data_IF_435823546485
#
_entry.id   IF_435823546485
#
_cell.length_a   1.000
_cell.length_b   1.000
_cell.length_c   1.000
_cell.angle_alpha   90.00
_cell.angle_beta   90.00
_cell.angle_gamma   90.00
#
_symmetry.space_group_name_H-M   'P 1'
#
loop_
_entity.id
_entity.type
_entity.pdbx_description
1 polymer ?
#
# COMPACT_ATOMS: atom_id res chain seq x y z
N UNK A 1 7.03 17.89 -7.45
CA UNK A 1 5.67 17.34 -7.03
C UNK A 1 5.82 17.69 -5.34
N UNK A 2 4.37 18.11 -5.45
CA UNK A 2 4.32 17.58 -3.91
C UNK A 2 3.74 16.43 -3.46
N UNK A 3 3.78 15.65 -2.46
CA UNK A 3 3.83 14.80 -1.68
C UNK A 3 1.81 14.48 -1.75
N UNK A 4 1.23 13.86 -1.99
CA UNK A 4 -0.30 13.43 -1.33
C UNK A 4 0.01 13.25 0.26
N UNK A 5 -1.21 13.16 0.65
CA UNK A 5 -1.38 13.07 2.35
C UNK A 5 -1.64 12.06 2.57
N UNK A 6 -2.27 11.19 1.59
CA UNK A 6 -2.25 9.56 1.55
C UNK A 6 -1.97 9.22 0.36
N UNK A 7 -1.36 7.69 0.11
CA UNK A 7 -1.57 6.96 -0.62
C UNK A 7 -2.50 5.89 0.03
N UNK A 8 -4.01 5.54 -0.72
CA UNK A 8 -4.54 4.14 -1.04
C UNK A 8 -4.15 2.96 -1.57
N UNK A 9 -4.30 1.84 -0.99
CA UNK A 9 -4.04 1.24 -1.65
C UNK A 9 -4.58 -0.13 -1.71
N UNK A 10 -5.49 -0.72 -2.75
CA UNK A 10 -6.44 -2.20 -2.69
C UNK A 10 -5.70 -2.97 -3.01
N UNK A 11 -5.52 -4.10 -1.75
CA UNK A 11 -5.26 -5.40 -2.10
C UNK A 11 -6.04 -6.50 -2.53
N UNK A 12 -5.84 -7.07 -3.05
CA UNK A 12 -7.11 -8.45 -3.87
C UNK A 12 -6.51 -9.93 -3.64
N UNK A 13 -5.76 -9.88 -2.72
CA UNK A 13 -4.63 -10.62 -2.27
C UNK A 13 -5.96 -12.24 -1.65
N UNK A 14 -6.83 -12.67 -2.09
CA UNK A 14 -8.46 -13.52 -1.73
C UNK A 14 -7.27 -14.60 -1.71
N UNK A 15 -6.77 -14.87 -3.07
CA UNK A 15 -6.66 -17.16 -3.07
C UNK A 15 -5.06 -16.99 -3.67
N UNK A 16 -3.84 -16.06 -3.17
CA UNK A 16 -2.63 -16.25 -3.62
C UNK A 16 -1.53 -16.40 -2.71
N UNK A 17 -1.27 -17.81 -2.35
CA UNK A 17 0.22 -18.00 -1.86
C UNK A 17 1.14 -17.00 -3.06
N UNK A 18 1.53 -15.94 -2.50
CA UNK A 18 1.90 -15.42 -3.48
C UNK A 18 3.60 -14.50 -2.71
N UNK A 19 3.66 -13.90 -3.72
CA UNK A 19 5.44 -12.96 -3.33
C UNK A 19 4.96 -11.40 -2.96
N UNK A 20 4.35 -11.64 -1.63
CA UNK A 20 4.03 -10.94 -0.78
C UNK A 20 5.25 -9.61 -0.78
N UNK A 21 6.34 -9.78 0.39
CA UNK A 21 7.22 -9.34 0.56
C UNK A 21 7.52 -8.40 -0.76
N UNK A 22 8.41 -9.06 -2.41
CA UNK A 22 8.65 -7.82 -3.15
C UNK A 22 7.50 -6.76 -3.48
N UNK A 23 6.63 -7.33 -3.90
CA UNK A 23 5.11 -6.20 -4.19
C UNK A 23 5.06 -5.09 -3.15
N UNK A 24 4.99 -5.66 -1.44
CA UNK A 24 4.93 -5.07 -0.73
C UNK A 24 5.98 -3.93 -0.66
N UNK A 25 7.18 -4.44 -1.07
CA UNK A 25 8.59 -3.52 -1.19
C UNK A 25 8.32 -2.51 -1.88
N UNK A 26 7.77 -2.87 -3.41
CA UNK A 26 7.69 -1.77 -4.58
C UNK A 26 6.28 -0.65 -4.15
N UNK A 27 5.21 -1.15 -3.43
CA UNK A 27 4.49 -0.36 -2.69
C UNK A 27 4.97 0.85 -1.62
N UNK A 28 5.50 0.23 -0.76
CA UNK A 28 5.81 0.98 0.64
C UNK A 28 7.29 1.91 -0.20
N UNK A 29 8.43 1.47 -1.06
CA UNK A 29 8.99 2.59 -1.83
C UNK A 29 7.61 3.45 -2.69
N UNK A 30 7.10 3.37 -3.47
CA UNK A 30 6.35 4.21 -3.98
C UNK A 30 5.73 4.92 -3.36
N UNK A 31 4.96 4.26 -1.95
CA UNK A 31 4.57 5.53 -1.28
C UNK A 31 5.58 6.46 -0.34
N UNK A 32 6.41 6.07 -0.64
CA UNK A 32 7.49 6.81 0.42
C UNK A 32 8.10 8.06 -0.69
N UNK A 33 7.89 7.73 -1.76
CA UNK A 33 8.24 8.96 -3.06
C UNK A 33 7.47 10.00 -3.35
N UNK A 34 5.75 9.27 -3.15
CA UNK A 34 4.50 9.84 -3.33
C UNK A 34 3.16 10.26 -2.43
N UNK A 35 3.53 9.96 -0.99
CA UNK A 35 2.50 10.54 -0.40
C UNK A 35 3.27 10.52 1.08
N UNK A 36 2.50 10.66 2.04
CA UNK A 36 3.08 11.13 3.74
C UNK A 36 2.51 10.07 4.51
N UNK A 37 1.78 9.22 4.02
CA UNK A 37 0.70 8.09 4.79
C UNK A 37 0.43 7.02 3.54
N UNK A 38 0.55 5.95 3.92
CA UNK A 38 0.26 4.40 3.51
C UNK A 38 -1.11 4.05 4.17
N UNK A 39 -2.02 3.80 2.85
CA UNK A 39 -3.45 2.87 3.41
C UNK A 39 -3.56 1.96 2.94
N UNK A 40 -4.07 0.81 2.94
CA UNK A 40 -4.14 -0.63 2.75
C UNK A 40 -6.05 -1.05 2.65
N UNK A 41 -6.08 -1.19 1.75
CA UNK A 41 -7.80 -1.60 1.90
C UNK A 41 -7.73 -2.87 1.42
N UNK A 42 -8.12 -4.28 2.37
CA UNK A 42 -8.33 -5.55 1.32
C UNK A 42 -9.68 -5.83 1.73
N UNK A 43 -9.88 -6.55 0.82
CA UNK A 43 -11.87 -7.57 0.83
C UNK A 43 -11.20 -9.26 1.55
N UNK A 44 -9.92 -9.47 1.95
CA UNK A 44 -9.37 -10.33 2.14
C UNK A 44 -9.38 -11.04 3.70
N UNK A 45 -9.82 -11.49 4.51
CA UNK A 45 -9.47 -11.15 5.95
C UNK A 45 -7.97 -12.07 6.64
N UNK A 46 -7.51 -13.37 4.90
CA UNK A 46 -6.04 -13.62 5.38
C UNK A 46 -4.84 -12.44 5.16
N UNK A 47 -5.04 -10.95 5.26
CA UNK A 47 -3.94 -10.50 5.13
C UNK A 47 -3.49 -10.04 6.85
N UNK A 48 -4.31 -9.95 8.16
CA UNK A 48 -4.09 -10.10 9.38
C UNK A 48 -2.43 -10.75 9.70
N UNK A 49 -2.41 -11.91 9.55
CA UNK A 49 -0.93 -12.23 9.62
C UNK A 49 0.15 -11.85 8.70
N UNK A 50 0.12 -11.26 7.53
CA UNK A 50 0.69 -10.79 6.35
C UNK A 50 1.12 -9.23 7.23
N UNK A 51 0.59 -8.58 7.75
CA UNK A 51 0.49 -7.48 8.56
C UNK A 51 1.48 -7.19 9.84
N UNK A 52 1.54 -7.99 10.56
CA UNK A 52 2.85 -7.90 11.02
C UNK A 52 4.33 -7.88 10.27
N UNK A 53 4.23 -8.73 9.17
CA UNK A 53 5.49 -8.80 8.52
C UNK A 53 4.86 -7.25 7.81
N UNK A 54 4.63 -6.61 7.23
CA UNK A 54 4.48 -5.87 6.59
C UNK A 54 4.68 -4.32 7.64
N UNK A 55 4.05 -4.03 8.91
CA UNK A 55 4.58 -3.48 9.87
C UNK A 55 6.01 -3.39 10.06
N UNK A 56 6.36 -4.75 10.09
CA UNK A 56 8.24 -4.71 9.84
C UNK A 56 8.70 -4.15 9.23
N UNK A 57 8.08 -4.60 7.75
CA UNK A 57 8.50 -3.83 6.65
C UNK A 57 8.91 -2.54 6.17
N UNK A 58 7.44 -1.94 7.15
CA UNK A 58 7.04 -0.43 7.29
C UNK A 58 8.91 0.15 8.02
N UNK A 59 8.27 -0.21 9.33
CA UNK A 59 9.60 0.47 10.20
C UNK A 59 10.82 0.16 9.37
N UNK A 60 11.28 -0.74 9.06
CA UNK A 60 12.47 -0.65 8.19
C UNK A 60 12.71 0.17 7.06
N UNK A 61 11.40 0.49 6.11
CA UNK A 61 11.61 1.18 5.22
C UNK A 61 11.14 2.76 5.20
N UNK A 62 10.28 3.05 6.48
CA UNK A 62 9.30 4.33 6.08
C UNK A 62 9.33 5.36 7.46
N UNK A 63 8.96 6.33 7.63
CA UNK A 63 9.37 7.08 8.41
C UNK A 63 7.22 7.10 9.09
N UNK A 64 6.80 6.53 8.05
CA UNK A 64 4.93 7.56 8.52
C UNK A 64 4.48 5.98 8.72
N UNK A 65 3.35 6.40 9.49
CA UNK A 65 2.42 5.09 9.86
C UNK A 65 1.76 4.46 7.99
N UNK A 66 1.63 3.34 8.64
CA UNK A 66 0.71 2.00 7.69
C UNK A 66 -0.39 2.04 8.56
N UNK A 67 -1.71 2.11 7.45
CA UNK A 67 -2.62 1.65 8.32
C UNK A 67 -3.27 0.70 7.34
N UNK A 68 -4.37 0.14 7.75
CA UNK A 68 -4.97 -1.45 7.00
C UNK A 68 -6.60 -1.62 7.41
N UNK A 69 -7.34 -1.55 6.49
CA UNK A 69 -8.56 -1.19 6.58
C UNK A 69 -9.41 -2.70 5.12
N UNK A 70 -10.66 -2.95 6.63
CA UNK A 70 -11.33 -4.27 5.35
C UNK A 70 -12.66 -3.77 5.25
N UNK A 71 -12.69 -4.01 3.87
CA UNK A 71 -13.64 -3.78 2.84
C UNK A 71 -14.58 -2.14 3.73
N UNK A 72 -13.73 -1.51 3.19
CA UNK A 72 -13.75 0.02 3.10
C UNK A 72 -13.96 0.92 2.06
N UNK A 73 -14.46 1.78 1.37
CA UNK A 73 -14.42 2.64 0.97
C UNK A 73 -13.42 3.69 0.82
N UNK A 74 -12.29 4.01 -0.29
CA UNK A 74 -11.53 4.96 -0.19
C UNK A 74 -11.38 6.50 0.74
N UNK A 75 -12.59 6.76 -0.09
CA UNK A 75 -13.12 7.88 0.58
C UNK A 75 -13.11 8.04 1.72
N UNK A 76 -14.21 6.89 2.61
CA UNK A 76 -14.62 6.94 3.78
C UNK A 76 -13.21 6.84 4.36
N UNK A 77 -12.42 6.25 4.36
CA UNK A 77 -10.92 5.76 4.71
C UNK A 77 -9.81 7.11 4.21
N UNK A 78 -9.81 7.84 3.56
CA UNK A 78 -9.31 9.36 3.69
C UNK A 78 -10.15 9.99 4.13
N UNK A 79 -11.58 10.48 4.44
CA UNK A 79 -11.82 10.92 5.63
C UNK A 79 -12.04 11.00 7.07
N UNK A 80 -11.57 9.50 7.51
CA UNK A 80 -11.52 9.13 8.96
C UNK A 80 -9.84 9.46 8.96
N UNK A 81 -9.13 8.87 8.24
CA UNK A 81 -7.70 9.80 8.18
C UNK A 81 -7.49 11.03 7.99
N UNK A 82 -8.34 11.94 7.86
CA UNK A 82 -8.46 13.23 8.05
C UNK A 82 -7.09 13.60 6.50
N UNK A 83 -7.35 12.78 4.81
CA UNK A 83 -5.91 13.08 4.23
C UNK A 83 -7.02 14.48 3.04
N UNK A 84 -6.23 15.80 3.16
CA UNK A 84 -7.44 16.54 2.17
C UNK A 84 -6.51 16.11 0.95
N UNK A 85 -5.60 15.93 0.73
CA UNK A 85 -5.71 15.27 -1.06
C UNK A 85 -4.89 13.78 -0.67
N UNK A 86 -5.28 12.81 -1.58
CA UNK A 86 -5.17 11.49 -1.30
C UNK A 86 -5.04 10.81 -2.60
N UNK A 87 -4.62 9.53 -3.40
CA UNK A 87 -3.99 8.71 -4.35
C UNK A 87 -4.85 7.50 -4.19
N UNK A 88 -5.64 7.20 -5.58
CA UNK A 88 -6.10 5.71 -5.31
C UNK A 88 -5.37 4.64 -6.14
N UNK A 89 -4.75 3.61 -6.11
CA UNK A 89 -3.60 2.66 -6.76
C UNK A 89 -4.61 0.96 -6.48
N UNK A 90 -4.27 0.55 -7.31
CA UNK A 90 -4.17 -1.11 -7.39
C UNK A 90 -2.81 -1.53 -7.23
N UNK A 91 -2.86 -2.85 -7.00
CA UNK A 91 -0.99 -3.50 -7.06
C UNK A 91 -0.36 -2.91 -8.08
N UNK A 92 -1.63 -3.25 -9.41
CA UNK A 92 -0.83 -3.65 -10.95
C UNK A 92 -0.77 -2.47 -11.00
N UNK A 93 -1.01 -1.51 -11.24
CA UNK A 93 -0.61 -0.18 -11.40
C UNK A 93 0.40 0.50 -10.81
N UNK A 94 1.18 0.09 -9.68
CA UNK A 94 1.75 0.35 -8.97
C UNK A 94 3.11 -0.54 -9.89
N UNK A 95 3.37 -1.52 -9.85
CA UNK A 95 3.86 -2.82 -10.39
C UNK A 95 4.12 -2.18 -11.93
N UNK A 96 3.20 -1.79 -12.48
CA UNK A 96 3.59 -1.25 -14.09
C UNK A 96 4.54 0.06 -14.07
N UNK A 97 4.14 0.84 -12.67
CA UNK A 97 5.01 1.98 -13.14
C UNK A 97 6.52 1.66 -12.25
N UNK A 98 7.13 0.60 -12.10
CA UNK A 98 8.17 0.38 -11.48
C UNK A 98 8.52 -0.55 -12.69
N UNK A 99 9.11 -0.45 -13.93
CA UNK A 99 10.05 -1.29 -14.61
C UNK A 99 10.71 -2.18 -13.87
N UNK A 100 10.50 -3.84 -14.12
CA UNK A 100 10.96 -5.24 -13.50
C UNK A 100 12.50 -5.02 -14.41
N UNK A 101 13.68 -4.37 -13.91
CA UNK A 101 15.03 -4.38 -15.17
C UNK A 101 15.15 -5.99 -15.06
N UNK A 102 14.54 -6.61 -16.76
CA UNK A 102 14.80 -7.86 -16.74
C UNK A 102 16.41 -7.42 -16.91
N UNK A 103 17.22 -7.91 -16.55
CA UNK A 103 18.51 -8.60 -16.80
C UNK A 103 18.53 -9.68 -17.17
N UNK A 104 18.78 -9.71 -18.56
CA UNK A 104 18.99 -10.93 -19.19
C UNK A 104 20.17 -11.19 -19.25
#
# INVERSE_FOLDING_TARGET
>A
MAKKDCLIVYLDYCSKRSPYREEMGKILRYARINALRLILITRCTALELELQDLRQLSNDNMEFPVRLYEDASAEDVAKLEKCATFDVKTVDEINISWPVKIET
#
